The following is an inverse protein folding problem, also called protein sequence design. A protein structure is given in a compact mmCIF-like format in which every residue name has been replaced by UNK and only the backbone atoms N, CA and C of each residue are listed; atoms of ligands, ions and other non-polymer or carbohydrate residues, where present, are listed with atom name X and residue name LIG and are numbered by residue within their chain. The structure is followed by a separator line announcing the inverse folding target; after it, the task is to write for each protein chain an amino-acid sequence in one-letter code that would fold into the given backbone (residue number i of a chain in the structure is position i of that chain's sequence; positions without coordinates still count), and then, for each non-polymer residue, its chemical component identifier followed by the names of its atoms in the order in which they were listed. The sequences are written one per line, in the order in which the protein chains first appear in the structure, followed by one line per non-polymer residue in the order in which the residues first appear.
data_IF_869563789346
#
_entry.id   IF_869563789346
#
_cell.length_a   1.000
_cell.length_b   1.000
_cell.length_c   1.000
_cell.angle_alpha   90.00
_cell.angle_beta   90.00
_cell.angle_gamma   90.00
#
_symmetry.space_group_name_H-M   'P 1'
#
loop_
_entity.id
_entity.type
_entity.pdbx_description
1 polymer ?
#
# COMPACT_ATOMS: atom_id res chain seq x y z
N UNK A 1 9.29 47.99 12.04
CA UNK A 1 9.80 46.42 11.98
C UNK A 1 8.78 45.72 11.02
N UNK A 2 8.66 45.69 9.46
CA UNK A 2 8.37 45.23 8.65
C UNK A 2 8.37 43.21 8.54
N UNK A 3 7.66 42.66 8.62
CA UNK A 3 8.19 41.56 9.06
C UNK A 3 7.99 41.15 7.64
N UNK A 4 9.48 40.04 7.44
CA UNK A 4 10.61 38.97 6.24
C UNK A 4 9.25 38.17 6.20
N UNK A 5 8.43 38.66 4.96
CA UNK A 5 7.96 37.50 4.25
C UNK A 5 8.63 36.28 3.56
N UNK A 6 8.80 34.99 4.74
CA UNK A 6 9.26 33.61 4.21
C UNK A 6 8.80 33.19 2.87
N UNK A 7 9.39 32.46 2.50
CA UNK A 7 8.91 32.11 0.90
C UNK A 7 8.13 30.68 1.42
N UNK A 8 7.21 30.60 1.39
CA UNK A 8 6.90 29.03 1.48
C UNK A 8 6.80 27.82 0.26
N UNK A 9 7.97 27.42 0.80
CA UNK A 9 7.89 26.04 0.26
C UNK A 9 7.06 25.11 -0.26
N UNK A 10 6.17 24.72 -1.53
CA UNK A 10 5.40 23.75 -1.45
C UNK A 10 6.48 22.48 -1.99
N UNK A 11 6.57 21.88 -1.25
CA UNK A 11 7.49 20.31 -0.86
C UNK A 11 6.40 19.53 -1.29
N UNK A 12 6.01 19.61 -2.57
CA UNK A 12 5.38 18.50 -3.47
C UNK A 12 6.35 17.26 -3.83
N UNK A 13 6.50 16.58 -3.34
CA UNK A 13 7.33 15.12 -3.44
C UNK A 13 6.49 14.25 -4.10
N UNK A 14 6.84 14.80 -5.10
CA UNK A 14 6.32 13.54 -6.44
C UNK A 14 7.90 13.07 -6.76
N UNK A 15 7.85 11.65 -6.43
CA UNK A 15 8.65 10.75 -6.70
C UNK A 15 8.49 10.24 -8.45
N UNK A 16 8.96 10.98 -9.05
CA UNK A 16 9.07 9.88 -10.23
C UNK A 16 10.08 9.38 -10.50
N UNK A 17 10.25 8.31 -9.66
CA UNK A 17 11.14 7.29 -9.66
C UNK A 17 10.21 5.46 -10.32
N UNK A 18 9.61 5.34 -11.06
CA UNK A 18 9.57 4.28 -11.81
C UNK A 18 10.24 4.84 -13.16
N UNK A 19 11.87 3.36 -13.05
CA UNK A 19 12.06 3.11 -14.30
C UNK A 19 13.91 2.66 -14.27
N UNK A 20 13.71 1.10 -14.60
CA UNK A 20 15.01 1.03 -15.09
C UNK A 20 14.51 0.31 -16.54
N UNK A 21 15.71 1.51 -17.30
CA UNK A 21 15.82 1.60 -18.63
C UNK A 21 15.89 0.05 -19.08
N UNK A 22 15.11 -0.90 -19.62
CA UNK A 22 15.74 -1.05 -21.46
C UNK A 22 14.28 -1.73 -21.93
N UNK A 23 14.31 -1.56 -23.14
CA UNK A 23 13.18 -2.13 -24.10
C UNK A 23 13.90 -2.92 -24.77
N UNK A 24 12.94 -4.02 -24.30
CA UNK A 24 12.99 -5.49 -25.27
C UNK A 24 11.96 -5.06 -25.60
N UNK A 25 11.85 -6.36 -27.07
CA UNK A 25 10.50 -7.48 -27.59
C UNK A 25 10.78 -7.90 -26.74
N UNK A 26 8.92 -8.17 -25.86
CA UNK A 26 8.13 -9.08 -25.58
C UNK A 26 8.08 -10.18 -26.57
N UNK A 27 8.61 -11.26 -26.67
CA UNK A 27 7.94 -12.33 -27.48
C UNK A 27 7.56 -13.04 -26.78
N UNK A 28 6.15 -13.09 -27.19
CA UNK A 28 5.02 -14.45 -26.65
C UNK A 28 5.98 -15.72 -26.63
N UNK A 29 5.95 -16.38 -25.10
CA UNK A 29 6.41 -17.61 -25.08
C UNK A 29 5.24 -18.56 -25.54
N UNK A 30 5.85 -19.56 -26.41
CA UNK A 30 5.13 -20.61 -26.76
C UNK A 30 4.89 -21.27 -25.67
N UNK A 31 3.96 -22.12 -25.30
CA UNK A 31 3.03 -22.81 -23.93
C UNK A 31 3.53 -24.14 -23.65
N UNK A 32 4.99 -24.23 -23.21
CA UNK A 32 5.11 -25.50 -23.13
C UNK A 32 5.19 -25.84 -21.77
N UNK A 33 5.17 -26.85 -21.07
CA UNK A 33 4.76 -27.51 -19.41
C UNK A 33 5.41 -26.70 -18.65
N UNK A 34 5.01 -25.22 -18.80
CA UNK A 34 5.92 -24.61 -17.47
C UNK A 34 5.30 -24.49 -16.13
N UNK A 35 5.93 -24.62 -14.97
CA UNK A 35 5.86 -24.35 -13.78
C UNK A 35 4.60 -23.96 -13.34
N UNK A 36 3.54 -24.72 -13.13
CA UNK A 36 2.43 -23.65 -12.18
C UNK A 36 3.01 -22.54 -11.87
N UNK A 37 2.09 -21.32 -11.78
CA UNK A 37 2.61 -19.63 -10.92
C UNK A 37 2.76 -20.28 -9.66
N UNK A 38 1.72 -20.99 -9.23
CA UNK A 38 2.21 -21.06 -7.63
C UNK A 38 3.34 -22.30 -7.13
N UNK A 39 4.00 -22.79 -7.81
CA UNK A 39 5.36 -23.54 -7.94
C UNK A 39 6.31 -22.31 -7.96
N UNK A 40 6.41 -21.37 -9.22
CA UNK A 40 7.17 -20.19 -9.22
C UNK A 40 7.12 -19.79 -8.13
N UNK A 41 6.05 -19.35 -7.66
CA UNK A 41 5.71 -18.16 -6.09
C UNK A 41 6.48 -18.59 -5.23
N UNK A 42 6.57 -20.28 -4.66
CA UNK A 42 6.54 -20.85 -3.66
C UNK A 42 8.69 -21.12 -3.62
N UNK A 43 8.77 -21.35 -5.12
CA UNK A 43 10.53 -21.38 -5.27
C UNK A 43 11.12 -20.20 -4.67
N UNK A 44 10.45 -19.13 -5.63
CA UNK A 44 10.71 -17.62 -4.87
C UNK A 44 10.85 -16.80 -3.61
N UNK A 45 9.45 -17.16 -2.32
CA UNK A 45 9.81 -17.42 -1.71
C UNK A 45 10.86 -18.26 -0.41
N UNK A 46 11.44 -19.35 -1.29
CA UNK A 46 12.25 -19.93 -0.62
C UNK A 46 13.90 -19.73 -0.81
N UNK A 47 13.89 -19.25 -1.91
CA UNK A 47 15.31 -18.24 -2.51
C UNK A 47 15.51 -17.14 -1.53
N UNK A 48 14.17 -16.25 -1.66
CA UNK A 48 14.35 -15.18 -0.97
C UNK A 48 14.58 -15.14 0.64
N UNK A 49 14.76 -16.20 1.38
CA UNK A 49 15.01 -16.73 2.50
C UNK A 49 13.48 -16.81 2.98
N UNK A 50 12.50 -16.71 2.71
CA UNK A 50 11.09 -17.33 3.29
C UNK A 50 11.39 -18.73 3.82
N UNK A 51 11.72 -19.43 4.61
CA UNK A 51 12.52 -20.50 5.09
C UNK A 51 11.27 -21.34 5.20
N UNK A 52 10.13 -21.26 5.42
CA UNK A 52 9.16 -21.91 5.91
C UNK A 52 8.51 -22.42 4.98
N UNK A 53 8.00 -24.34 4.84
CA UNK A 53 7.31 -24.45 4.03
C UNK A 53 5.65 -24.30 4.51
N UNK A 54 5.58 -23.89 5.94
CA UNK A 54 4.18 -23.46 6.45
C UNK A 54 3.48 -21.91 5.49
N UNK A 55 4.45 -21.23 5.21
CA UNK A 55 3.97 -19.92 4.28
C UNK A 55 3.96 -20.46 2.82
N UNK A 56 3.79 -21.39 1.75
CA UNK A 56 3.34 -22.31 0.77
C UNK A 56 1.84 -22.43 1.36
N UNK A 57 1.26 -22.72 2.31
CA UNK A 57 0.68 -23.47 3.17
C UNK A 57 -0.68 -22.71 3.79
N UNK A 58 -0.18 -21.38 4.25
CA UNK A 58 -0.95 -20.34 5.07
C UNK A 58 -0.95 -20.63 6.66
N UNK A 59 -0.03 -21.00 6.78
CA UNK A 59 0.41 -20.69 8.66
C UNK A 59 1.37 -19.44 9.05
N UNK A 60 1.01 -19.08 9.99
CA UNK A 60 1.97 -17.76 10.43
C UNK A 60 3.04 -18.37 11.11
N UNK A 61 4.67 -17.83 10.93
CA UNK A 61 5.70 -18.33 11.22
C UNK A 61 5.67 -16.76 12.94
N UNK A 62 7.11 -17.74 13.39
CA UNK A 62 7.24 -16.59 15.22
C UNK A 62 7.39 -15.37 14.71
N UNK A 63 7.57 -14.54 14.17
CA UNK A 63 7.84 -13.45 14.01
C UNK A 63 7.09 -12.20 13.41
N UNK A 64 5.88 -12.31 13.21
CA UNK A 64 5.03 -11.16 12.35
C UNK A 64 4.28 -10.25 13.08
N UNK A 65 4.98 -9.40 13.72
CA UNK A 65 4.15 -8.13 14.07
C UNK A 65 4.02 -7.25 13.20
N UNK A 66 3.15 -6.67 13.14
CA UNK A 66 1.51 -5.72 14.17
C UNK A 66 0.72 -5.96 14.48
N UNK A 67 0.30 -7.55 14.00
CA UNK A 67 -1.12 -7.82 15.06
C UNK A 67 -0.78 -9.60 14.25
N UNK A 68 -0.82 -10.85 15.70
CA UNK A 68 -0.97 -12.20 15.19
C UNK A 68 -2.67 -12.62 15.05
N UNK A 69 -2.23 -13.25 13.89
CA UNK A 69 -2.87 -14.01 12.90
C UNK A 69 -2.68 -15.63 13.74
N UNK A 70 -3.62 -16.09 14.25
CA UNK A 70 -3.69 -17.59 14.78
C UNK A 70 -4.57 -18.52 13.77
N UNK A 71 -3.95 -19.31 13.40
CA UNK A 71 -4.33 -20.53 13.00
C UNK A 71 -4.96 -21.49 13.47
N UNK A 72 -6.31 -21.45 13.59
CA UNK A 72 -7.31 -22.53 14.32
C UNK A 72 -6.90 -23.70 13.65
N UNK A 73 -6.24 -24.58 13.82
CA UNK A 73 -6.41 -26.29 13.43
C UNK A 73 -7.69 -26.62 14.33
N UNK A 74 -8.23 -27.61 14.00
CA UNK A 74 -9.12 -28.34 15.39
C UNK A 74 -10.26 -27.63 15.64
N UNK A 75 -11.07 -26.82 15.38
CA UNK A 75 -12.74 -26.67 16.08
C UNK A 75 -12.55 -26.22 17.29
N UNK A 76 -11.77 -26.34 18.20
CA UNK A 76 -11.49 -25.38 19.70
C UNK A 76 -11.80 -24.48 20.40
N UNK A 77 -12.31 -23.79 20.74
CA UNK A 77 -12.29 -22.46 21.45
C UNK A 77 -11.69 -22.59 22.78
N UNK A 78 -10.12 -22.61 22.78
CA UNK A 78 -9.54 -22.19 23.51
C UNK A 78 -9.23 -20.62 23.00
N UNK A 79 -9.58 -19.48 23.74
CA UNK A 79 -9.34 -18.39 23.13
C UNK A 79 -7.98 -18.29 23.59
N UNK A 80 -6.82 -17.61 22.91
CA UNK A 80 -5.40 -17.78 23.76
C UNK A 80 -5.95 -16.04 24.25
N UNK A 81 -5.14 -15.95 25.68
CA UNK A 81 -5.28 -14.63 26.32
C UNK A 81 -4.47 -13.42 25.81
N UNK A 82 -4.73 -12.01 25.61
CA UNK A 82 -3.74 -11.36 25.46
C UNK A 82 -3.53 -10.22 26.24
N UNK A 83 -2.59 -10.10 26.63
CA UNK A 83 -2.35 -8.75 27.75
C UNK A 83 -1.50 -8.27 27.55
N UNK A 84 -2.04 -6.73 27.35
CA UNK A 84 -1.27 -5.56 27.30
C UNK A 84 -0.70 -4.50 28.78
N UNK A 85 0.20 -4.16 28.24
CA UNK A 85 0.78 -3.56 29.46
C UNK A 85 1.17 -1.89 28.52
N UNK A 86 0.47 -1.00 29.07
CA UNK A 86 0.86 0.34 28.55
C UNK A 86 2.15 1.07 29.46
N UNK A 87 2.53 2.42 29.42
CA UNK A 87 4.00 2.82 29.62
C UNK A 87 3.25 4.50 30.39
N UNK A 88 1.51 4.53 30.17
CA UNK A 88 1.29 5.75 30.74
C UNK A 88 1.00 5.31 31.87
N UNK A 89 0.39 6.66 32.73
CA UNK A 89 0.06 6.89 34.14
C UNK A 89 -1.86 6.65 34.42
N UNK A 90 -2.68 6.03 33.32
CA UNK A 90 -3.61 5.98 33.38
C UNK A 90 -3.74 3.90 32.41
N UNK A 91 -4.40 3.50 33.51
CA UNK A 91 -5.32 1.92 33.03
C UNK A 91 -4.57 0.92 32.39
N UNK A 92 -4.84 -0.11 33.11
CA UNK A 92 -5.06 -1.91 32.35
C UNK A 92 -6.12 -1.53 31.24
N UNK A 93 -5.80 -1.04 30.28
CA UNK A 93 -6.97 -1.67 29.08
C UNK A 93 -7.03 -2.74 28.60
N UNK A 94 -9.10 -3.26 28.49
CA UNK A 94 -9.05 -4.51 28.46
C UNK A 94 -8.95 -4.62 26.82
N UNK A 95 -8.18 -5.64 26.31
CA UNK A 95 -7.92 -6.36 24.91
C UNK A 95 -9.31 -7.65 25.04
N UNK A 96 -10.00 -7.16 23.72
CA UNK A 96 -10.76 -8.40 23.54
C UNK A 96 -10.28 -9.26 22.51
N UNK A 97 -10.16 -10.44 22.33
CA UNK A 97 -9.78 -11.14 21.47
C UNK A 97 -11.24 -11.35 19.95
N UNK A 98 -10.88 -11.27 18.72
CA UNK A 98 -12.13 -11.24 18.18
C UNK A 98 -12.01 -12.29 17.12
N UNK A 99 -12.93 -13.45 17.02
CA UNK A 99 -12.96 -14.67 15.81
C UNK A 99 -13.50 -14.01 14.51
N UNK A 100 -12.75 -14.13 13.77
CA UNK A 100 -12.65 -13.75 12.20
C UNK A 100 -12.97 -14.99 11.13
N UNK A 101 -13.65 -14.07 10.11
CA UNK A 101 -14.33 -15.19 9.09
C UNK A 101 -12.94 -15.70 7.82
N UNK A 102 -12.09 -15.32 7.86
CA UNK A 102 -11.14 -15.67 6.61
C UNK A 102 -10.51 -17.39 7.33
N UNK A 103 -11.32 -18.54 8.01
CA UNK A 103 -10.71 -19.59 8.36
C UNK A 103 -10.86 -19.07 9.66
N UNK A 104 -10.30 -20.28 10.30
CA UNK A 104 -9.90 -20.41 11.88
C UNK A 104 -8.79 -19.20 12.15
N UNK A 105 -8.40 -17.86 11.66
CA UNK A 105 -7.64 -17.00 11.70
C UNK A 105 -8.38 -16.54 13.10
N UNK A 106 -8.21 -15.70 14.17
CA UNK A 106 -8.03 -15.37 14.99
C UNK A 106 -7.78 -13.43 15.17
N UNK A 107 -8.27 -12.19 15.51
CA UNK A 107 -7.95 -10.92 15.21
C UNK A 107 -7.60 -10.65 16.47
N UNK A 108 -7.09 -9.67 17.49
CA UNK A 108 -6.98 -8.39 17.67
C UNK A 108 -7.44 -7.26 17.36
N UNK A 109 -8.06 -7.10 18.17
CA UNK A 109 -9.31 -5.45 17.62
C UNK A 109 -8.55 -4.50 19.12
N UNK A 110 -7.39 -3.56 18.72
CA UNK A 110 -7.44 -2.57 20.02
C UNK A 110 -8.02 -1.81 19.63
N UNK A 111 -8.42 -0.87 20.91
CA UNK A 111 -9.09 0.11 20.87
C UNK A 111 -8.68 1.05 21.76
N UNK A 112 -8.85 2.53 21.83
CA UNK A 112 -8.93 3.41 22.75
C UNK A 112 -7.53 3.56 23.08
N UNK A 113 -5.84 3.14 22.73
CA UNK A 113 -5.14 3.02 23.17
C UNK A 113 -4.06 4.45 22.95
N UNK A 114 -3.71 5.13 24.10
CA UNK A 114 -2.77 6.32 23.57
C UNK A 114 -1.49 6.03 24.17
N UNK A 115 -0.79 6.22 23.13
CA UNK A 115 0.98 5.99 23.81
C UNK A 115 1.73 4.70 23.55
N UNK A 116 2.63 4.15 23.95
CA UNK A 116 3.47 2.98 23.55
C UNK A 116 2.90 2.04 24.43
N UNK A 117 2.20 0.64 23.76
CA UNK A 117 1.90 -0.53 24.28
C UNK A 117 2.60 -1.60 23.88
N UNK A 118 2.89 -2.49 24.84
CA UNK A 118 3.52 -3.60 24.85
C UNK A 118 2.76 -4.67 24.70
N UNK A 119 2.16 -5.59 24.47
CA UNK A 119 1.33 -6.67 24.26
C UNK A 119 1.41 -7.98 24.11
N UNK A 120 1.97 -8.52 25.13
CA UNK A 120 1.67 -9.86 25.14
C UNK A 120 0.90 -10.61 24.54
N UNK A 121 0.57 -11.77 23.41
CA UNK A 121 -0.02 -12.49 23.03
C UNK A 121 -0.06 -14.15 23.26
N UNK A 122 -0.50 -14.56 23.69
CA UNK A 122 -0.14 -15.57 24.56
C UNK A 122 -0.83 -16.86 23.73
N UNK A 123 -0.30 -17.42 22.82
CA UNK A 123 -0.33 -19.05 21.79
C UNK A 123 -0.03 -20.32 22.29
N UNK A 124 -0.91 -21.13 21.85
CA UNK A 124 -0.05 -22.64 21.84
C UNK A 124 0.89 -22.67 21.25
N UNK A 125 1.32 -22.12 20.74
CA UNK A 125 3.16 -22.21 20.04
C UNK A 125 3.88 -21.05 20.73
N UNK A 126 3.78 -20.03 21.53
CA UNK A 126 4.51 -19.14 22.37
C UNK A 126 3.52 -18.03 23.21
N UNK A 127 4.25 -17.17 23.65
CA UNK A 127 4.04 -15.67 24.07
C UNK A 127 4.95 -14.65 23.25
N UNK A 128 3.99 -13.90 22.31
CA UNK A 128 4.79 -12.80 21.38
C UNK A 128 4.33 -11.85 21.70
N UNK A 129 5.44 -11.13 21.74
CA UNK A 129 5.28 -9.43 22.20
C UNK A 129 4.64 -8.73 21.18
N UNK A 130 4.12 -7.78 21.00
CA UNK A 130 3.37 -7.01 19.84
C UNK A 130 3.89 -5.48 20.31
N UNK A 131 4.93 -4.44 19.85
CA UNK A 131 5.20 -3.43 20.13
C UNK A 131 4.01 -2.52 19.77
N UNK A 132 3.35 -2.19 19.93
CA UNK A 132 2.17 -0.65 19.50
C UNK A 132 2.71 0.63 19.41
N UNK A 133 2.53 1.05 18.52
CA UNK A 133 2.82 2.53 18.36
C UNK A 133 1.73 3.32 17.83
N UNK A 134 1.15 4.39 18.93
CA UNK A 134 -0.16 5.00 18.69
C UNK A 134 0.60 6.77 18.13
N UNK A 135 -0.29 7.07 17.81
CA UNK A 135 -0.03 8.71 17.20
C UNK A 135 -0.07 9.56 18.66
N UNK A 136 0.67 10.12 18.98
CA UNK A 136 0.25 11.09 19.97
C UNK A 136 -0.52 12.16 20.46
N UNK A 137 -0.97 12.31 21.67
CA UNK A 137 -2.07 13.97 21.48
C UNK A 137 -1.27 15.03 21.35
N UNK A 138 -0.38 15.33 21.92
CA UNK A 138 0.66 15.93 21.43
C UNK A 138 1.20 16.03 20.59
N UNK A 139 1.63 17.11 19.52
CA UNK A 139 2.53 16.89 17.93
C UNK A 139 3.83 17.11 18.83
N UNK A 140 4.88 16.31 18.92
CA UNK A 140 6.00 16.50 19.05
C UNK A 140 6.69 17.56 18.80
N UNK A 141 7.94 18.60 19.21
CA UNK A 141 8.32 19.14 18.84
C UNK A 141 9.41 18.64 17.45
N UNK A 142 9.36 17.60 17.54
CA UNK A 142 10.44 16.78 16.21
C UNK A 142 10.01 15.11 16.00
N UNK A 143 9.43 15.07 14.75
CA UNK A 143 9.21 14.03 14.22
C UNK A 143 9.62 13.85 12.97
N UNK A 144 9.76 12.50 12.37
CA UNK A 144 9.92 12.41 10.96
C UNK A 144 9.20 11.49 10.43
N UNK A 145 9.05 10.83 9.26
CA UNK A 145 8.32 9.65 8.13
C UNK A 145 9.22 9.30 7.48
N UNK A 146 8.88 8.05 6.94
CA UNK A 146 9.40 7.12 5.70
C UNK A 146 8.32 7.39 4.37
N UNK A 147 8.47 7.74 2.97
CA UNK A 147 7.87 7.33 2.21
C UNK A 147 8.70 6.19 1.20
N UNK A 148 7.48 5.07 0.71
CA UNK A 148 7.67 4.04 -0.18
C UNK A 148 7.05 4.03 -1.15
N UNK A 149 7.39 3.96 -2.70
CA UNK A 149 6.50 3.19 -3.54
C UNK A 149 7.12 2.81 -4.65
N UNK A 150 6.72 1.63 -5.62
CA UNK A 150 7.63 1.59 -6.93
C UNK A 150 8.58 0.31 -6.67
N UNK A 151 8.02 -0.76 -5.55
CA UNK A 151 9.08 -1.66 -4.95
C UNK A 151 8.84 -3.03 -5.68
N UNK A 152 9.15 -3.35 -6.64
CA UNK A 152 8.39 -4.29 -7.73
C UNK A 152 9.90 -5.41 -7.60
N UNK A 153 9.51 -6.62 -6.51
CA UNK A 153 10.53 -7.33 -5.49
C UNK A 153 11.41 -8.56 -6.32
N UNK A 154 10.62 -8.49 -7.27
CA UNK A 154 11.37 -9.91 -8.56
C UNK A 154 11.60 -9.75 -9.59
N UNK A 155 12.77 -9.94 -10.18
CA UNK A 155 13.59 -9.44 -11.29
C UNK A 155 14.27 -10.82 -11.77
N UNK A 156 13.85 -11.25 -13.23
CA UNK A 156 14.14 -12.33 -13.87
C UNK A 156 15.69 -11.78 -14.19
N UNK A 157 16.60 -12.88 -14.77
CA UNK A 157 18.27 -12.52 -15.15
C UNK A 157 18.15 -13.21 -16.48
N UNK A 158 18.27 -12.31 -17.43
CA UNK A 158 18.91 -12.63 -18.58
C UNK A 158 18.33 -13.53 -19.65
N UNK A 159 16.75 -13.03 -19.37
CA UNK A 159 16.03 -13.60 -20.44
C UNK A 159 15.41 -14.50 -20.55
N UNK A 160 16.03 -15.30 -20.09
CA UNK A 160 15.38 -16.89 -19.68
C UNK A 160 14.81 -17.19 -18.12
N UNK A 161 13.23 -18.07 -18.82
CA UNK A 161 12.41 -18.19 -17.54
C UNK A 161 12.64 -18.69 -16.58
N UNK A 162 14.15 -18.43 -16.18
CA UNK A 162 14.45 -18.70 -14.59
C UNK A 162 14.54 -17.43 -13.78
N UNK A 163 13.37 -17.99 -12.85
CA UNK A 163 12.84 -16.98 -11.50
C UNK A 163 13.98 -17.02 -10.41
N UNK A 164 14.37 -16.37 -9.67
CA UNK A 164 14.29 -14.80 -9.58
C UNK A 164 14.90 -14.33 -8.32
N UNK A 165 16.03 -13.06 -8.51
CA UNK A 165 16.94 -12.37 -7.11
C UNK A 165 15.71 -11.09 -7.12
N UNK A 166 15.77 -10.74 -5.71
CA UNK A 166 15.52 -9.80 -5.84
C UNK A 166 16.37 -8.50 -6.57
N UNK A 167 15.83 -7.84 -6.75
CA UNK A 167 16.11 -6.31 -7.99
C UNK A 167 17.00 -5.74 -6.93
N UNK A 168 18.66 -5.30 -7.40
CA UNK A 168 19.32 -4.33 -6.67
C UNK A 168 18.74 -3.45 -5.92
N UNK A 169 17.68 -2.53 -6.93
CA UNK A 169 16.74 -1.13 -6.48
C UNK A 169 16.34 -1.65 -5.56
N UNK A 170 15.52 -2.62 -4.85
CA UNK A 170 14.36 -2.89 -4.54
C UNK A 170 14.88 -3.73 -2.80
N UNK A 171 16.22 -3.97 -3.32
CA UNK A 171 17.32 -4.30 -2.04
C UNK A 171 18.10 -3.31 -1.07
N UNK A 172 18.38 -2.21 -2.29
CA UNK A 172 18.64 -1.32 -1.33
C UNK A 172 17.49 -0.14 -0.99
N UNK A 173 16.30 -0.15 -1.54
CA UNK A 173 15.24 0.21 -0.53
C UNK A 173 15.18 -1.00 0.93
N UNK A 174 15.01 -1.74 0.49
CA UNK A 174 15.13 -2.56 1.82
C UNK A 174 15.52 -2.46 3.01
N UNK A 175 16.89 -2.53 2.15
CA UNK A 175 17.86 -1.89 3.26
C UNK A 175 17.99 -0.84 3.93
N UNK A 176 17.75 0.47 3.12
CA UNK A 176 17.99 1.63 3.98
C UNK A 176 16.36 1.77 4.82
N UNK A 177 15.35 1.37 4.28
CA UNK A 177 13.95 1.25 5.49
C UNK A 177 14.22 0.45 6.59
N UNK A 178 14.91 -0.63 6.70
CA UNK A 178 15.58 -1.39 7.52
C UNK A 178 16.48 -1.05 8.70
N UNK A 179 18.09 -0.34 7.95
CA UNK A 179 18.71 0.77 8.67
C UNK A 179 17.54 2.30 9.46
N UNK A 180 17.03 2.84 8.59
CA UNK A 180 15.98 3.44 9.44
C UNK A 180 15.40 3.43 10.45
N UNK A 181 14.75 2.10 10.29
CA UNK A 181 13.50 1.57 11.25
C UNK A 181 14.21 0.99 12.45
N UNK A 182 15.95 0.22 12.50
CA UNK A 182 16.93 0.15 13.50
C UNK A 182 17.45 1.22 13.73
N UNK A 183 17.43 2.76 13.43
CA UNK A 183 17.95 3.90 13.28
C UNK A 183 19.69 3.80 13.49
N UNK A 184 19.72 2.90 12.54
CA UNK A 184 21.59 2.90 12.53
C UNK A 184 21.66 3.32 11.03
N UNK A 185 20.77 3.93 10.03
CA UNK A 185 21.24 4.96 9.05
C UNK A 185 20.44 6.59 9.64
N UNK A 186 21.60 7.21 10.57
CA UNK A 186 21.59 8.89 10.85
C UNK A 186 21.90 9.44 9.90
N UNK A 187 20.57 10.48 9.22
CA UNK A 187 20.46 11.09 8.61
C UNK A 187 20.43 12.65 9.39
N UNK A 188 21.45 13.89 9.06
CA UNK A 188 21.26 14.90 9.54
C UNK A 188 20.02 15.48 9.35
N UNK A 189 19.37 16.30 11.03
CA UNK A 189 18.58 16.90 11.45
C UNK A 189 17.19 15.85 11.48
N UNK A 190 17.49 15.20 11.29
CA UNK A 190 16.13 14.19 11.17
C UNK A 190 16.33 13.14 12.64
N UNK A 191 15.10 12.93 13.37
CA UNK A 191 15.53 11.74 14.44
C UNK A 191 15.68 10.35 14.10
N UNK A 192 16.52 9.47 14.85
CA UNK A 192 17.10 8.26 14.90
C UNK A 192 15.96 7.41 14.06
N UNK A 193 15.01 7.29 14.45
CA UNK A 193 14.16 6.46 13.89
C UNK A 193 12.65 7.47 13.54
N UNK A 194 12.01 6.96 12.12
CA UNK A 194 10.88 7.45 12.02
C UNK A 194 10.27 7.32 12.63
N UNK A 195 8.97 8.09 12.80
CA UNK A 195 7.72 7.87 13.68
C UNK A 195 6.68 7.09 13.03
N UNK A 196 6.57 7.13 11.65
CA UNK A 196 5.63 6.09 10.66
C UNK A 196 6.54 6.07 9.43
N UNK A 197 5.89 5.73 8.55
CA UNK A 197 6.05 5.18 7.40
C UNK A 197 4.53 5.44 6.41
N UNK A 198 5.15 5.55 5.18
CA UNK A 198 3.75 5.72 4.34
C UNK A 198 3.98 4.79 3.13
N UNK A 199 3.06 3.87 2.67
CA UNK A 199 3.24 3.18 1.07
C UNK A 199 2.25 3.93 0.81
N UNK A 200 2.52 4.38 -0.88
CA UNK A 200 1.96 5.40 -1.96
C UNK A 200 1.54 4.25 -3.48
N UNK A 201 1.79 3.14 -2.66
CA UNK A 201 1.12 2.67 -4.31
C UNK A 201 2.29 1.72 -4.60
N UNK A 202 1.80 0.95 -5.19
CA UNK A 202 3.26 -0.33 -6.15
C UNK A 202 4.18 -1.14 -5.17
N UNK A 203 3.31 -1.58 -3.97
CA UNK A 203 4.43 -2.18 -2.96
C UNK A 203 4.34 -3.59 -3.75
N UNK A 204 3.36 -3.96 -4.31
CA UNK A 204 3.91 -5.23 -5.32
C UNK A 204 3.40 -4.90 -6.73
N UNK A 205 3.34 -5.81 -7.89
CA UNK A 205 3.20 -6.05 -8.96
C UNK A 205 2.81 -7.27 -9.83
N UNK A 206 1.34 -7.01 -9.70
CA UNK A 206 0.36 -8.19 -10.25
C UNK A 206 0.08 -8.43 -11.72
N UNK A 207 0.70 -7.14 -12.43
CA UNK A 207 0.48 -7.12 -13.69
C UNK A 207 1.46 -7.36 -14.08
N UNK A 208 1.33 -8.04 -15.85
CA UNK A 208 2.01 -8.28 -16.81
C UNK A 208 3.28 -7.38 -17.08
N UNK A 209 3.46 -6.18 -17.24
CA UNK A 209 3.88 -4.95 -17.29
C UNK A 209 5.39 -4.53 -16.23
N UNK A 210 5.05 -5.61 -15.23
CA UNK A 210 6.23 -6.06 -14.60
C UNK A 210 7.16 -6.69 -15.63
N UNK A 211 7.80 -5.88 -16.56
CA UNK A 211 8.87 -6.40 -17.35
C UNK A 211 10.14 -7.26 -16.62
N UNK A 212 10.57 -7.18 -15.38
CA UNK A 212 11.46 -7.69 -15.02
C UNK A 212 10.35 -9.32 -14.44
N UNK A 213 9.54 -9.95 -14.03
CA UNK A 213 9.07 -10.72 -13.79
C UNK A 213 7.80 -10.67 -14.39
N UNK A 214 7.18 -11.41 -15.70
CA UNK A 214 6.36 -11.17 -16.41
C UNK A 214 5.83 -12.57 -16.28
N UNK A 215 6.02 -13.53 -15.93
CA UNK A 215 5.66 -14.56 -15.78
C UNK A 215 5.17 -14.84 -13.82
N UNK A 216 5.00 -14.42 -13.59
CA UNK A 216 4.47 -14.24 -12.28
C UNK A 216 2.87 -12.92 -12.60
N UNK A 217 2.54 -13.11 -13.11
CA UNK A 217 1.29 -11.68 -13.55
C UNK A 217 -0.06 -12.57 -13.68
N UNK A 218 -0.74 -12.43 -13.18
CA UNK A 218 -2.37 -12.95 -13.04
C UNK A 218 -2.99 -12.89 -14.58
N UNK A 219 -2.10 -11.82 -15.11
CA UNK A 219 -2.83 -11.13 -16.33
C UNK A 219 -1.88 -10.89 -17.73
N UNK A 220 -3.09 -11.68 -18.54
CA UNK A 220 -2.52 -12.20 -20.10
C UNK A 220 -1.69 -10.50 -20.59
N UNK A 221 -0.58 -10.27 -20.91
CA UNK A 221 -0.05 -8.79 -21.91
C UNK A 221 -0.53 -7.96 -21.77
N UNK A 222 0.06 -6.63 -21.72
CA UNK A 222 0.27 -5.21 -21.76
C UNK A 222 -1.79 -4.44 -21.84
N UNK A 223 -2.29 -4.13 -20.47
CA UNK A 223 -3.65 -4.04 -20.26
C UNK A 223 -4.74 -4.58 -20.93
N UNK A 224 -4.54 -5.77 -19.75
CA UNK A 224 -5.51 -6.85 -20.29
C UNK A 224 -6.23 -7.49 -19.55
N UNK A 225 -7.22 -7.66 -19.31
CA UNK A 225 -8.09 -8.25 -18.18
C UNK A 225 -8.44 -9.86 -18.46
N UNK A 226 -7.58 -9.96 -19.29
CA UNK A 226 -7.37 -11.89 -19.60
C UNK A 226 -6.79 -12.54 -18.21
N UNK A 227 -7.36 -13.31 -17.64
CA UNK A 227 -6.24 -14.07 -16.57
C UNK A 227 -5.77 -14.96 -17.20
N UNK A 228 -4.52 -15.63 -17.24
CA UNK A 228 -3.56 -16.46 -17.31
C UNK A 228 -3.72 -17.96 -16.14
N UNK A 229 -4.83 -17.54 -15.21
CA UNK A 229 -4.99 -18.89 -15.00
C UNK A 229 -6.60 -18.83 -14.69
N UNK A 230 -6.85 -20.19 -13.99
CA UNK A 230 -8.64 -20.23 -14.11
C UNK A 230 -8.91 -19.11 -12.70
N UNK A 231 -10.16 -18.53 -12.72
CA UNK A 231 -10.77 -17.60 -12.33
C UNK A 231 -10.83 -17.97 -10.78
N UNK A 232 -11.02 -19.19 -10.71
CA UNK A 232 -11.53 -19.51 -8.96
C UNK A 232 -10.01 -19.82 -8.07
N UNK A 233 -8.92 -19.26 -8.93
CA UNK A 233 -7.44 -19.79 -8.15
C UNK A 233 -7.11 -18.14 -8.63
N UNK A 234 -7.47 -16.85 -8.51
CA UNK A 234 -6.73 -15.82 -8.68
C UNK A 234 -6.99 -15.18 -7.39
N UNK A 235 -7.49 -15.33 -6.09
CA UNK A 235 -7.56 -15.34 -4.83
C UNK A 235 -6.30 -15.45 -3.63
N UNK A 236 -6.82 -16.92 -4.09
CA UNK A 236 -5.52 -17.86 -3.51
C UNK A 236 -4.18 -17.31 -4.11
N UNK A 237 -4.21 -16.75 -5.55
CA UNK A 237 -2.31 -16.16 -5.56
C UNK A 237 -1.98 -15.20 -5.17
N UNK A 238 -3.46 -14.15 -5.74
CA UNK A 238 -3.03 -12.79 -4.97
C UNK A 238 -2.36 -12.85 -3.99
N UNK A 239 -2.97 -13.89 -2.61
CA UNK A 239 -2.52 -13.83 -1.25
C UNK A 239 -1.15 -14.56 -1.30
N UNK A 240 -0.63 -15.28 -2.36
CA UNK A 240 0.75 -15.86 -2.36
C UNK A 240 0.99 -14.66 -2.57
N UNK A 241 1.45 -13.81 -3.14
CA UNK A 241 2.11 -13.07 -3.96
C UNK A 241 2.71 -11.74 -2.59
N UNK A 242 1.47 -11.02 -2.20
CA UNK A 242 1.81 -10.91 -0.73
C UNK A 242 2.33 -11.32 0.07
N UNK A 243 1.97 -12.70 0.38
CA UNK A 243 2.71 -13.15 1.68
C UNK A 243 4.17 -13.47 1.06
N UNK A 244 4.49 -13.55 0.23
CA UNK A 244 5.88 -13.70 -1.04
C UNK A 244 6.34 -12.34 -0.62
N UNK A 245 6.07 -11.17 -0.95
CA UNK A 245 6.63 -9.60 -0.84
C UNK A 245 6.79 -9.21 0.85
N UNK A 246 5.81 -9.14 1.86
CA UNK A 246 6.01 -8.34 3.24
C UNK A 246 6.78 -9.47 3.66
N UNK A 247 6.77 -11.09 3.24
CA UNK A 247 7.55 -11.84 3.62
C UNK A 247 9.08 -11.93 3.49
N UNK A 248 9.56 -10.88 3.20
CA UNK A 248 11.01 -11.01 2.09
C UNK A 248 11.76 -9.81 3.63
N UNK A 249 12.80 -10.45 3.86
CA UNK A 249 13.44 -9.99 5.08
C UNK A 249 13.41 -9.16 5.77
N UNK A 250 14.01 -7.98 4.52
CA UNK A 250 14.57 -6.63 4.52
C UNK A 250 12.98 -5.37 5.06
N UNK A 251 12.22 -6.42 3.93
CA UNK A 251 10.52 -5.09 4.41
C UNK A 251 10.24 -5.94 5.73
N UNK A 252 9.72 -6.73 5.72
CA UNK A 252 9.56 -7.58 6.68
C UNK A 252 9.71 -6.62 8.32
N UNK A 253 11.61 -7.01 8.28
CA UNK A 253 12.13 -6.24 9.40
C UNK A 253 11.66 -4.76 9.71
N UNK A 254 11.91 -4.15 8.28
CA UNK A 254 11.68 -2.71 8.01
C UNK A 254 9.96 -2.14 9.16
N UNK A 255 9.39 -3.53 8.38
CA UNK A 255 7.41 -2.87 8.93
C UNK A 255 7.34 -3.53 10.42
N UNK A 256 7.63 -4.18 11.15
CA UNK A 256 8.18 -4.58 12.24
C UNK A 256 8.76 -3.52 13.11
N UNK A 257 9.30 -2.40 12.70
CA UNK A 257 10.22 -1.16 13.44
C UNK A 257 8.84 0.06 13.25
N UNK A 258 8.76 0.07 11.80
CA UNK A 258 7.95 1.56 11.91
C UNK A 258 6.82 1.44 11.59
N UNK A 259 5.38 1.67 12.47
CA UNK A 259 4.42 1.85 12.01
C UNK A 259 4.02 2.36 10.37
N UNK A 260 3.27 1.25 9.93
CA UNK A 260 2.80 1.93 8.49
C UNK A 260 1.57 2.09 8.14
N UNK A 261 1.34 3.06 7.31
CA UNK A 261 0.19 3.34 6.41
C UNK A 261 0.65 3.67 5.14
N UNK A 262 -0.39 2.28 4.47
CA UNK A 262 -0.43 2.29 3.06
C UNK A 262 -1.54 2.09 2.42
N UNK A 263 -1.82 3.01 0.96
CA UNK A 263 -2.62 2.77 0.38
C UNK A 263 -1.86 1.93 -0.92
N UNK A 264 -3.17 1.04 -1.79
CA UNK A 264 -2.53 0.59 -3.30
C UNK A 264 -2.37 1.55 -4.28
N UNK A 265 -1.86 1.32 -5.26
CA UNK A 265 -2.27 1.62 -6.65
C UNK A 265 -2.18 0.71 -8.01
N UNK A 266 -2.31 1.02 -9.11
CA UNK A 266 -2.34 0.14 -10.13
C UNK A 266 -2.04 -0.94 -10.20
N UNK A 267 -0.17 -1.17 -9.80
CA UNK A 267 0.40 -2.28 -9.64
C UNK A 267 0.07 -3.29 -9.02
N UNK A 268 -0.80 -2.90 -7.87
CA UNK A 268 -1.27 -3.90 -6.82
C UNK A 268 -2.97 -4.42 -7.12
N UNK A 269 -3.64 -4.11 -9.28
CA UNK A 269 -4.75 -4.75 -9.16
C UNK A 269 -3.74 -5.33 -10.20
N UNK A 270 -3.75 -3.98 -11.76
CA UNK A 270 -3.38 -4.20 -12.67
C UNK A 270 -3.13 -2.92 -13.25
N UNK A 271 -1.66 -2.72 -14.41
CA UNK A 271 -0.87 -1.62 -14.50
C UNK A 271 -2.45 -0.71 -15.01
N UNK A 272 -2.31 0.91 -14.95
CA UNK A 272 -2.88 1.57 -15.37
C UNK A 272 -4.80 1.37 -15.10
N UNK A 273 -4.67 0.69 -13.85
CA UNK A 273 -6.29 0.23 -13.73
C UNK A 273 -6.77 1.02 -13.29
N UNK A 274 -8.16 1.60 -14.32
CA UNK A 274 -9.05 2.74 -14.19
C UNK A 274 -8.72 3.92 -14.90
N UNK A 275 -7.44 4.17 -15.35
CA UNK A 275 -7.27 5.13 -16.80
C UNK A 275 -7.26 4.59 -17.72
N UNK A 276 -7.30 2.99 -17.82
CA UNK A 276 -7.27 2.33 -19.60
C UNK A 276 -8.80 2.16 -20.08
N UNK A 277 -9.51 2.09 -19.56
CA UNK A 277 -11.05 1.67 -19.86
C UNK A 277 -11.63 0.32 -19.95
N UNK A 278 -10.42 -0.53 -20.00
CA UNK A 278 -11.00 -2.18 -20.13
C UNK A 278 -11.62 -2.89 -18.93
N UNK A 279 -11.53 -1.91 -17.39
CA UNK A 279 -11.83 -2.71 -16.33
C UNK A 279 -13.17 -2.79 -15.91
N UNK A 280 -14.30 -2.73 -16.68
CA UNK A 280 -15.43 -3.36 -16.64
C UNK A 280 -16.29 -4.06 -17.27
N UNK A 281 -15.21 -5.09 -17.62
CA UNK A 281 -15.94 -6.35 -17.82
C UNK A 281 -16.13 -7.01 -16.93
N UNK A 282 -16.98 -8.56 -16.45
CA UNK A 282 -16.88 -8.90 -14.98
C UNK A 282 -15.69 -9.99 -14.95
N UNK A 283 -15.36 -9.96 -15.97
CA UNK A 283 -13.70 -11.15 -15.07
C UNK A 283 -12.59 -9.66 -14.52
N UNK A 284 -12.56 -8.24 -14.89
CA UNK A 284 -12.13 -7.58 -14.65
C UNK A 284 -12.79 -7.19 -13.08
N UNK A 285 -14.18 -6.95 -12.83
CA UNK A 285 -14.81 -6.96 -11.52
C UNK A 285 -14.52 -7.71 -10.40
N UNK A 286 -14.20 -9.50 -11.30
CA UNK A 286 -13.86 -10.24 -10.21
C UNK A 286 -12.45 -10.30 -9.42
N UNK A 287 -11.83 -10.33 -10.57
CA UNK A 287 -10.29 -9.80 -10.70
C UNK A 287 -9.95 -8.71 -9.60
N UNK A 288 -10.73 -7.38 -9.84
CA UNK A 288 -10.87 -6.26 -8.33
C UNK A 288 -10.85 -6.69 -7.10
N UNK A 289 -12.11 -7.22 -7.52
CA UNK A 289 -12.95 -8.12 -6.09
C UNK A 289 -11.62 -8.68 -5.08
N UNK A 290 -10.73 -10.19 -5.89
CA UNK A 290 -9.75 -10.54 -5.40
C UNK A 290 -8.51 -9.39 -5.15
N UNK A 291 -8.17 -8.82 -6.11
CA UNK A 291 -6.92 -7.79 -5.61
C UNK A 291 -7.62 -7.27 -4.43
N UNK A 292 -8.79 -6.21 -3.94
CA UNK A 292 -9.38 -5.49 -2.84
C UNK A 292 -8.90 -6.84 -1.79
N UNK A 293 -9.50 -7.72 -1.77
CA UNK A 293 -9.72 -8.90 -0.76
C UNK A 293 -8.67 -8.84 -0.53
N UNK A 294 -7.49 -9.53 -1.06
CA UNK A 294 -5.72 -9.36 -0.96
C UNK A 294 -5.18 -8.02 -0.06
N UNK A 295 -5.67 -6.65 -0.84
CA UNK A 295 -5.10 -5.65 -0.02
C UNK A 295 -5.69 -5.78 1.22
N UNK A 296 -6.94 -5.58 1.33
CA UNK A 296 -7.83 -5.45 3.09
C UNK A 296 -6.87 -6.26 3.68
N UNK A 297 -7.00 -8.18 3.19
CA UNK A 297 -6.05 -9.25 4.01
C UNK A 297 -4.47 -8.85 4.60
N UNK A 298 -3.79 -7.59 3.68
CA UNK A 298 -2.01 -7.87 3.66
C UNK A 298 -1.98 -5.87 4.19
N UNK A 299 -2.89 -5.38 3.77
CA UNK A 299 -2.12 -3.73 3.60
C UNK A 299 -3.56 -3.09 4.49
N UNK A 300 -4.65 -3.16 4.19
CA UNK A 300 -6.08 -2.37 4.33
C UNK A 300 -6.30 -2.30 5.44
N UNK A 301 -6.33 -3.64 6.07
CA UNK A 301 -6.65 -3.98 7.60
C UNK A 301 -5.50 -3.44 9.08
N UNK A 302 -4.82 -2.81 8.45
CA UNK A 302 -3.26 -2.43 9.62
C UNK A 302 -3.71 -1.02 9.29
N UNK A 303 -4.07 -0.20 8.66
CA UNK A 303 -4.45 1.03 8.58
C UNK A 303 -4.93 1.67 9.53
N UNK A 304 -4.48 3.33 10.00
CA UNK A 304 -5.17 3.43 11.42
C UNK A 304 -7.00 3.45 11.54
N UNK A 305 -7.31 3.98 10.11
CA UNK A 305 -8.50 4.34 9.10
C UNK A 305 -8.18 3.86 8.11
N UNK A 306 -9.58 3.11 7.41
CA UNK A 306 -9.93 3.23 6.42
C UNK A 306 -11.57 4.17 5.88
N UNK A 307 -11.54 4.55 4.86
CA UNK A 307 -12.79 5.30 4.64
C UNK A 307 -13.48 6.25 5.24
N UNK A 308 -12.08 6.65 6.58
CA UNK A 308 -12.54 8.02 7.38
C UNK A 308 -12.83 7.13 8.81
N UNK A 309 -13.32 5.78 8.38
CA UNK A 309 -13.82 4.91 9.73
C UNK A 309 -12.72 3.71 10.43
N UNK A 310 -12.52 4.07 11.54
CA UNK A 310 -11.43 3.17 12.17
C UNK A 310 -12.10 1.95 12.31
N UNK A 311 -11.04 1.04 11.82
CA UNK A 311 -11.21 -0.31 11.56
C UNK A 311 -11.81 -1.35 12.56
N UNK A 312 -13.09 -1.46 12.20
CA UNK A 312 -13.74 -2.52 13.11
C UNK A 312 -13.80 -3.74 12.83
N UNK A 313 -13.88 -4.80 13.71
CA UNK A 313 -14.15 -6.60 12.53
C UNK A 313 -15.56 -6.43 11.67
N UNK A 314 -16.33 -6.27 12.61
CA UNK A 314 -17.66 -6.08 11.67
C UNK A 314 -17.23 -5.41 10.30
N UNK A 315 -16.61 -4.48 10.09
CA UNK A 315 -16.21 -3.63 9.28
C UNK A 315 -15.22 -4.40 7.98
N UNK A 316 -14.40 -5.17 8.64
CA UNK A 316 -13.59 -5.58 7.46
C UNK A 316 -14.56 -6.99 6.58
N UNK A 317 -15.62 -7.56 7.12
CA UNK A 317 -16.34 -8.13 6.65
C UNK A 317 -17.24 -7.81 5.41
N UNK A 318 -17.85 -6.22 6.16
CA UNK A 318 -18.55 -5.22 5.22
C UNK A 318 -17.60 -4.62 3.60
N UNK A 319 -16.88 -4.56 4.19
CA UNK A 319 -15.73 -4.13 3.75
C UNK A 319 -14.78 -5.02 2.40
N UNK A 320 -14.94 -6.26 2.54
CA UNK A 320 -14.67 -7.40 1.33
C UNK A 320 -15.91 -7.63 0.78
N UNK A 321 -17.11 -7.59 1.41
CA UNK A 321 -18.07 -8.04 0.15
C UNK A 321 -18.26 -6.30 0.00
N UNK A 322 -18.32 -5.16 0.25
CA UNK A 322 -18.55 -4.50 -0.91
C UNK A 322 -17.42 -3.83 -1.13
N UNK A 323 -17.90 -3.66 -3.25
CA UNK A 323 -17.05 -2.89 -3.75
C UNK A 323 -16.89 -1.50 -3.38
N UNK A 324 -18.16 -0.91 -3.20
CA UNK A 324 -18.21 0.81 -2.81
C UNK A 324 -17.22 1.37 -1.62
N UNK A 325 -16.44 0.56 -0.96
CA UNK A 325 -15.50 0.72 0.53
C UNK A 325 -14.82 1.74 -0.04
N UNK A 326 -14.77 3.06 0.60
CA UNK A 326 -13.43 3.94 -0.15
C UNK A 326 -12.03 3.57 0.80
N UNK A 327 -11.02 3.43 0.01
CA UNK A 327 -9.87 2.92 0.84
C UNK A 327 -9.13 3.93 1.06
N UNK A 328 -8.98 5.23 1.21
CA UNK A 328 -8.59 6.16 1.31
C UNK A 328 -7.70 6.18 3.02
N UNK A 329 -6.50 6.41 3.31
CA UNK A 329 -6.37 6.51 5.19
C UNK A 329 -6.33 8.02 5.27
N UNK A 330 -6.70 8.24 6.89
CA UNK A 330 -6.67 9.74 7.30
C UNK A 330 -6.24 9.37 9.25
N UNK A 331 -5.26 9.88 9.32
CA UNK A 331 -5.10 9.97 10.63
C UNK A 331 -4.72 11.31 11.46
N UNK A 332 -4.24 11.69 12.41
CA UNK A 332 -3.75 12.63 13.15
C UNK A 332 -2.34 12.04 13.92
N UNK A 333 -1.32 13.25 13.83
CA UNK A 333 -0.12 12.90 14.63
C UNK A 333 0.09 14.14 15.49
N UNK A 334 -0.37 13.92 16.74
CA UNK A 334 -0.64 14.84 17.63
C UNK A 334 -1.49 15.94 17.43
N UNK A 335 -1.52 17.15 17.84
CA UNK A 335 -2.73 18.10 17.69
C UNK A 335 -2.65 18.83 16.32
N UNK A 336 -1.54 18.88 15.83
CA UNK A 336 -1.21 20.14 14.75
C UNK A 336 -1.37 19.10 13.24
N UNK A 337 -0.55 18.20 13.58
CA UNK A 337 -0.32 16.97 11.60
C UNK A 337 -1.49 16.33 11.61
N UNK A 338 -2.30 16.56 9.90
CA UNK A 338 -3.07 15.42 9.60
C UNK A 338 -2.56 14.60 8.61
N UNK A 339 -2.80 13.61 8.44
CA UNK A 339 -2.17 12.67 7.46
C UNK A 339 -3.35 12.11 6.68
N UNK A 340 -3.25 12.16 5.50
CA UNK A 340 -4.19 11.76 4.57
C UNK A 340 -3.41 10.85 3.08
N UNK A 341 -4.04 10.06 3.38
CA UNK A 341 -3.42 8.98 1.95
C UNK A 341 -5.07 8.58 1.21
N UNK A 342 -4.77 9.40 -0.55
CA UNK A 342 -6.01 9.44 -1.23
C UNK A 342 -6.09 8.09 -2.24
N UNK A 343 -7.37 7.62 -2.23
CA UNK A 343 -7.20 6.28 -3.23
C UNK A 343 -7.58 6.84 -4.02
N UNK A 344 -7.12 7.04 -5.13
CA UNK A 344 -6.96 7.04 -6.75
C UNK A 344 -7.63 5.92 -7.57
N UNK A 345 -7.65 4.89 -7.28
CA UNK A 345 -8.14 3.62 -8.04
C UNK A 345 -8.82 2.81 -7.96
N UNK A 346 -9.69 2.60 -6.80
CA UNK A 346 -11.08 1.89 -6.58
C UNK A 346 -12.07 2.10 -7.60
N UNK A 347 -12.35 3.67 -7.06
CA UNK A 347 -13.57 4.00 -8.23
C UNK A 347 -13.10 5.43 -9.17
N UNK A 348 -11.75 4.82 -9.07
CA UNK A 348 -11.68 6.17 -10.95
C UNK A 348 -12.00 5.71 -11.82
N UNK A 349 -12.87 6.18 -12.35
CA UNK A 349 -13.26 6.62 -14.08
C UNK A 349 -12.53 7.28 -14.92
N UNK A 350 -12.20 6.88 -16.10
CA UNK A 350 -11.20 7.35 -17.21
C UNK A 350 -12.47 7.80 -17.69
N UNK A 351 -11.91 9.30 -18.40
CA UNK A 351 -12.69 9.63 -19.48
C UNK A 351 -12.99 9.12 -20.88
N UNK A 352 -12.43 7.85 -21.15
CA UNK A 352 -12.41 6.64 -22.00
C UNK A 352 -13.84 5.95 -21.69
N UNK A 353 -14.18 5.52 -20.43
CA UNK A 353 -14.90 4.76 -19.94
C UNK A 353 -16.63 5.68 -20.41
N UNK A 354 -15.99 7.00 -19.51
CA UNK A 354 -17.79 7.69 -18.77
C UNK A 354 -16.73 9.06 -19.01
N UNK A 355 -17.35 9.89 -20.11
CA UNK A 355 -16.62 10.97 -20.06
C UNK A 355 -17.10 12.43 -19.49
N UNK A 356 -18.63 11.26 -19.01
CA UNK A 356 -19.36 12.58 -18.14
C UNK A 356 -19.07 12.22 -16.59
N UNK A 357 -19.20 10.97 -16.32
CA UNK A 357 -18.87 10.81 -14.94
C UNK A 357 -16.97 10.69 -14.41
N UNK A 358 -16.04 11.03 -15.23
CA UNK A 358 -14.74 11.23 -15.17
C UNK A 358 -14.71 11.42 -13.80
N UNK A 359 -13.46 10.47 -13.06
CA UNK A 359 -13.17 11.01 -11.58
C UNK A 359 -12.00 10.00 -11.15
N UNK A 360 -11.21 10.89 -10.60
CA UNK A 360 -9.95 10.40 -10.29
C UNK A 360 -10.27 9.82 -8.17
N UNK A 361 -10.46 10.79 -7.76
CA UNK A 361 -11.19 10.37 -6.58
C UNK A 361 -12.21 10.39 -6.32
N UNK A 362 -13.21 9.70 -5.45
CA UNK A 362 -14.53 9.48 -4.53
C UNK A 362 -14.60 11.03 -3.99
N UNK A 363 -15.68 11.68 -4.42
CA UNK A 363 -16.14 12.99 -3.55
C UNK A 363 -15.89 12.88 -2.45
N UNK A 364 -16.74 12.07 -1.83
CA UNK A 364 -16.60 11.06 -0.26
C UNK A 364 -15.18 11.55 0.22
N UNK A 365 -14.19 11.26 -0.21
CA UNK A 365 -12.75 11.34 0.13
C UNK A 365 -12.32 12.69 0.40
N UNK A 366 -12.33 14.18 -0.66
CA UNK A 366 -12.61 15.09 -0.61
C UNK A 366 -13.19 15.80 0.52
N UNK A 367 -14.52 15.11 0.68
CA UNK A 367 -15.49 15.66 1.96
C UNK A 367 -14.97 15.22 3.00
N UNK A 368 -14.15 14.06 3.37
CA UNK A 368 -13.30 13.30 4.42
C UNK A 368 -11.95 14.25 4.46
N UNK A 369 -11.19 14.85 3.91
CA UNK A 369 -10.06 15.57 3.47
C UNK A 369 -10.45 17.27 3.99
N UNK A 370 -11.57 17.87 3.57
CA UNK A 370 -12.48 18.98 4.13
C UNK A 370 -12.63 18.82 5.53
N UNK A 371 -13.19 17.69 6.14
CA UNK A 371 -13.47 18.12 7.34
C UNK A 371 -12.33 17.42 8.43
N UNK A 372 -11.23 16.92 8.05
CA UNK A 372 -9.79 16.71 8.91
C UNK A 372 -9.41 17.81 8.62
N UNK A 373 -9.32 19.31 7.61
CA UNK A 373 -8.39 19.92 7.49
C UNK A 373 -9.58 21.36 8.66
N UNK A 374 -10.68 20.88 8.55
CA UNK A 374 -11.48 22.05 9.57
C UNK A 374 -11.46 21.56 11.37
N UNK A 375 -10.71 20.65 11.31
CA UNK A 375 -10.53 20.16 12.87
C UNK A 375 -8.66 20.78 13.71
N UNK A 376 -8.31 21.26 11.83
CA UNK A 376 -7.18 21.56 12.97
C UNK A 376 -6.96 23.05 13.47
N UNK A 377 -6.27 23.06 14.69
CA UNK A 377 -6.48 24.22 15.31
C UNK A 377 -6.57 26.12 14.77
N UNK A 378 -7.81 26.47 14.56
CA UNK A 378 -7.79 27.79 14.13
C UNK A 378 -6.64 28.63 14.45
N UNK A 379 -5.94 29.78 13.91
CA UNK A 379 -5.13 30.57 14.17
C UNK A 379 -3.67 30.12 15.05
N UNK A 380 -3.66 28.58 14.69
CA UNK A 380 -1.69 27.71 14.93
C UNK A 380 -1.61 27.38 13.11
N UNK A 381 0.09 27.21 13.11
CA UNK A 381 0.23 26.81 11.89
C UNK A 381 -0.07 25.36 12.13
N UNK A 382 -1.02 24.49 11.66
CA UNK A 382 -0.43 23.08 11.14
C UNK A 382 0.03 22.14 10.11
N UNK A 383 0.46 21.04 10.27
CA UNK A 383 0.94 20.20 9.37
C UNK A 383 -0.01 19.58 8.56
N UNK A 384 -0.06 19.97 7.32
CA UNK A 384 -0.60 18.36 5.88
C UNK A 384 0.10 17.75 5.49
N UNK A 385 0.06 16.42 5.46
CA UNK A 385 0.90 15.30 4.78
C UNK A 385 -0.41 14.86 3.71
N UNK A 386 -0.09 14.86 3.14
CA UNK A 386 -0.94 14.38 1.86
C UNK A 386 -0.44 13.21 0.63
N UNK A 387 -0.77 12.05 0.78
CA UNK A 387 -0.17 11.07 0.05
C UNK A 387 -1.20 11.19 -0.73
N UNK A 388 -1.05 10.52 -2.07
CA UNK A 388 -1.47 10.42 -3.64
C UNK A 388 -0.47 9.10 -4.17
N UNK A 389 -0.55 7.81 -4.95
CA UNK A 389 -0.17 7.09 -5.71
C UNK A 389 0.33 8.08 -7.12
N UNK A 390 -0.61 8.34 -7.40
CA UNK A 390 -0.61 9.57 -8.80
C UNK A 390 -0.10 10.86 -8.37
N UNK A 391 0.65 11.10 -9.46
CA UNK A 391 1.44 12.93 -8.77
C UNK A 391 0.05 14.04 -9.32
N UNK A 392 0.21 14.96 -9.08
CA UNK A 392 -0.79 15.64 -8.87
C UNK A 392 -0.84 16.91 -10.08
N UNK A 393 0.82 17.08 -10.22
CA UNK A 393 1.23 18.09 -10.98
C UNK A 393 2.12 16.70 -11.86
N UNK A 394 2.03 16.62 -13.15
CA UNK A 394 3.03 16.02 -14.14
C UNK A 394 3.13 17.28 -14.64
N UNK A 395 4.47 17.71 -14.85
CA UNK A 395 4.98 18.97 -15.16
C UNK A 395 4.02 19.26 -16.75
N UNK A 396 3.75 20.26 -16.95
CA UNK A 396 2.97 20.76 -18.31
C UNK A 396 3.68 20.60 -19.33
N UNK A 397 5.65 20.77 -18.70
CA UNK A 397 6.15 20.89 -19.44
C UNK A 397 6.72 19.10 -20.60
N UNK A 398 6.28 18.00 -19.58
CA UNK A 398 6.37 16.93 -19.50
C UNK A 398 5.49 16.28 -20.63
N UNK A 399 3.86 17.03 -19.87
CA UNK A 399 2.92 16.41 -21.02
C UNK A 399 3.05 16.88 -22.55
N UNK A 400 3.58 18.36 -22.44
CA UNK A 400 3.97 18.96 -23.83
C UNK A 400 5.08 17.78 -24.71
N UNK A 401 6.18 17.78 -24.06
CA UNK A 401 7.04 16.89 -24.51
C UNK A 401 7.08 15.90 -25.07
N UNK A 402 6.37 14.90 -23.93
CA UNK A 402 5.78 13.30 -24.49
C UNK A 402 4.72 13.49 -25.61
N UNK A 403 3.72 14.54 -25.63
CA UNK A 403 2.89 14.64 -26.57
C UNK A 403 3.71 14.80 -27.82
N UNK A 404 4.45 16.22 -28.02
CA UNK A 404 5.37 16.14 -29.35
C UNK A 404 6.09 14.99 -29.49
N UNK A 405 6.66 13.94 -28.85
CA UNK A 405 7.55 13.27 -29.02
C UNK A 405 7.01 11.34 -29.00
N UNK A 406 5.08 11.13 -28.76
CA UNK A 406 5.46 10.58 -29.04
C UNK A 406 4.54 9.17 -30.27
N UNK A 407 4.78 10.03 -31.42
CA UNK A 407 4.91 9.49 -32.91
C UNK A 407 5.97 8.85 -32.67
N UNK A 408 7.10 9.05 -32.04
CA UNK A 408 9.14 8.92 -32.56
C UNK A 408 9.63 8.07 -31.55
N UNK A 409 9.00 7.56 -30.05
CA UNK A 409 9.39 6.59 -29.54
C UNK A 409 8.99 5.87 -28.65
N UNK A 410 9.30 4.49 -28.04
CA UNK A 410 8.21 3.74 -27.34
C UNK A 410 8.03 4.60 -26.26
N UNK A 411 9.09 4.77 -25.56
CA UNK A 411 9.63 5.43 -24.27
C UNK A 411 8.49 7.10 -24.09
N UNK A 412 8.10 7.65 -25.37
CA UNK A 412 7.10 8.64 -25.43
C UNK A 412 5.78 7.79 -25.09
N UNK A 413 5.54 7.14 -25.73
CA UNK A 413 4.28 6.28 -25.33
C UNK A 413 3.79 5.62 -24.08
N UNK A 414 4.83 5.24 -23.46
CA UNK A 414 4.85 4.73 -21.74
C UNK A 414 4.70 6.08 -21.17
N UNK A 415 5.16 7.24 -21.84
CA UNK A 415 5.08 8.02 -20.25
C UNK A 415 3.99 9.15 -20.82
N UNK A 416 3.68 8.85 -22.26
CA UNK A 416 2.01 9.14 -22.47
C UNK A 416 0.96 8.62 -21.69
N UNK A 417 1.21 7.04 -21.41
CA UNK A 417 0.60 6.42 -19.88
C UNK A 417 0.53 7.05 -18.79
N UNK A 418 1.13 7.50 -18.03
CA UNK A 418 1.81 7.59 -17.09
C UNK A 418 1.27 9.23 -16.96
N UNK A 419 0.98 9.65 -18.16
CA UNK A 419 0.12 11.35 -18.30
C UNK A 419 -1.30 11.01 -18.37
N UNK A 420 -1.92 10.03 -18.90
CA UNK A 420 -3.15 9.58 -18.84
C UNK A 420 -3.53 9.19 -17.36
N UNK A 421 -2.72 8.70 -16.52
CA UNK A 421 -2.70 8.04 -15.53
C UNK A 421 -2.43 9.42 -14.23
N UNK A 422 -2.57 10.27 -14.73
CA UNK A 422 -2.24 11.61 -14.21
C UNK A 422 -3.95 12.35 -13.26
N UNK A 423 -3.53 13.27 -12.71
CA UNK A 423 -4.82 13.82 -11.93
C UNK A 423 -5.12 15.03 -13.40
N UNK A 424 -4.68 15.00 -14.53
CA UNK A 424 -4.81 15.91 -15.50
C UNK A 424 -5.94 15.29 -16.27
N UNK A 425 -6.35 14.36 -16.44
CA UNK A 425 -7.72 14.01 -17.19
C UNK A 425 -8.62 14.14 -16.77
N UNK A 426 -8.47 14.63 -15.12
CA UNK A 426 -9.72 15.04 -14.76
C UNK A 426 -9.62 16.75 -13.79
N UNK A 427 -9.81 17.83 -14.39
CA UNK A 427 -9.34 19.09 -14.04
C UNK A 427 -10.01 19.47 -13.07
N UNK A 428 -11.13 18.69 -12.71
CA UNK A 428 -12.73 18.92 -12.09
C UNK A 428 -12.28 19.10 -10.68
N UNK A 429 -11.25 17.49 -10.03
CA UNK A 429 -11.43 16.95 -9.06
C UNK A 429 -9.85 17.35 -8.96
N UNK A 430 -8.89 18.03 -9.18
CA UNK A 430 -8.05 18.48 -9.49
C UNK A 430 -7.75 20.22 -8.91
N UNK A 431 -8.77 20.81 -9.41
CA UNK A 431 -9.29 22.31 -9.03
C UNK A 431 -9.81 22.04 -7.77
N UNK A 432 -11.19 21.05 -7.20
CA UNK A 432 -11.78 20.46 -5.99
C UNK A 432 -11.07 20.20 -4.87
N UNK A 433 -9.75 19.51 -5.21
CA UNK A 433 -8.77 19.29 -4.18
C UNK A 433 -7.86 21.15 -4.16
N UNK A 434 -7.42 21.57 -4.98
CA UNK A 434 -6.68 22.16 -4.78
C UNK A 434 -7.83 23.85 -3.90
N UNK A 435 -8.90 23.65 -4.52
CA UNK A 435 -9.85 24.45 -3.36
C UNK A 435 -9.76 24.39 -2.12
N UNK A 436 -9.74 23.06 -1.53
CA UNK A 436 -9.70 22.32 -0.55
C UNK A 436 -7.91 22.58 0.21
N UNK A 437 -7.12 22.94 -0.71
CA UNK A 437 -5.27 23.16 0.09
C UNK A 437 -5.38 24.52 0.17
N UNK A 438 -5.88 25.50 -0.85
CA UNK A 438 -4.89 26.66 -1.30
C UNK A 438 -5.34 27.27 0.11
N UNK A 439 -6.92 27.42 0.61
CA UNK A 439 -6.76 28.46 1.99
C UNK A 439 -6.00 28.20 3.21
N UNK A 440 -5.21 27.15 2.86
CA UNK A 440 -4.38 26.53 4.10
C UNK A 440 -2.83 26.87 3.48
N UNK A 441 -2.71 27.09 2.49
CA UNK A 441 -1.06 28.04 1.95
C UNK A 441 -1.09 29.50 2.42
#
# INVERSE_FOLDING_TARGET
MRPTRLPWLLAALSLVACQPLLSRRMVEPEVSEAPSIRQKYAELARQAGVTSPRFALGVPTRREAAFVLFPGDDGSPSAAPVRCRTSGPEGEGEVRPVETLFGASRRLALRDFHGTADCQVDDPRGAFHVPLALAPDETPDEFSFVTHSCNSPFVTHDGKDEVVGLSSDTRTVYRLLQARGEGTLRLAGLPPRPSFGLGLGDQLYLDPDNTDAPQLSLLSGPRSNHLRVAEAEVPGLMRLVYRSTFGLPGLREAYERIPHALVWDDHDIGDGWGSQGHEPSSSGQRYLAAARGAFLEYQGSRNPTLGGQPLRPAWVEQVTQSPELPLDVGFRWGADVVVTLLDDRTERVSAALDPDRRRVVRPGQLRRLAAQLARLPAGKPGTLILGLPLPLVFMVAQKHLALATANVSAHAAEQLDDIRDGWSENPRDLEELMSLLLPHF
#
